data_IF_787249001893
#
_entry.id   IF_787249001893
#
_cell.length_a   1.000
_cell.length_b   1.000
_cell.length_c   1.000
_cell.angle_alpha   90.00
_cell.angle_beta   90.00
_cell.angle_gamma   90.00
#
_symmetry.space_group_name_H-M   'P 1'
#
loop_
_entity.id
_entity.type
_entity.pdbx_description
1 polymer ?
#
# COMPACT_ATOMS: atom_id res chain seq x y z
N UNK A 1 -67.92 22.69 -2.70
CA UNK A 1 -66.76 23.17 -2.22
C UNK A 1 -65.90 21.83 -2.31
N UNK A 2 -64.49 21.55 -3.21
CA UNK A 2 -64.17 20.56 -3.72
C UNK A 2 -62.65 20.60 -2.32
N UNK A 3 -62.50 20.23 -1.29
CA UNK A 3 -61.23 19.62 -0.76
C UNK A 3 -59.97 19.34 -1.71
N UNK A 4 -59.12 20.45 -2.26
CA UNK A 4 -57.49 19.79 -3.20
C UNK A 4 -56.66 18.75 -2.08
N UNK A 5 -56.45 17.58 -2.27
CA UNK A 5 -55.70 16.47 -2.05
C UNK A 5 -54.46 16.94 -2.33
N UNK A 6 -53.45 18.02 -1.99
CA UNK A 6 -52.21 18.18 -1.61
C UNK A 6 -51.36 16.51 -1.60
N UNK A 7 -50.64 15.82 -2.77
CA UNK A 7 -50.15 14.72 -2.56
C UNK A 7 -48.87 15.48 -2.46
N UNK A 8 -48.00 15.28 -1.34
CA UNK A 8 -46.70 15.70 -1.14
C UNK A 8 -45.88 14.54 -1.25
N UNK A 9 -45.19 14.37 -2.73
CA UNK A 9 -43.93 13.38 -3.05
C UNK A 9 -43.00 13.72 -2.11
N UNK A 10 -42.93 12.84 -1.01
CA UNK A 10 -41.72 12.44 -1.22
C UNK A 10 -39.88 11.98 -1.61
N UNK A 11 -39.37 12.89 -2.36
CA UNK A 11 -38.09 12.67 -2.79
C UNK A 11 -37.26 11.78 -1.38
N UNK A 12 -37.56 10.52 -1.81
CA UNK A 12 -36.15 9.86 -0.93
C UNK A 12 -34.70 9.58 -1.18
N UNK A 13 -33.92 10.70 -1.19
CA UNK A 13 -32.49 10.68 -1.72
C UNK A 13 -31.78 9.68 -0.80
N UNK A 14 -32.01 8.49 -1.85
CA UNK A 14 -31.08 7.49 -1.41
C UNK A 14 -29.58 8.18 -1.16
N UNK A 15 -28.77 8.26 -0.01
CA UNK A 15 -27.90 8.66 0.06
C UNK A 15 -27.27 7.30 -0.07
N UNK A 16 -26.15 7.39 -1.65
CA UNK A 16 -25.38 6.60 -2.02
C UNK A 16 -23.83 6.87 -0.75
N UNK A 17 -23.77 6.39 0.56
CA UNK A 17 -22.85 6.42 1.13
C UNK A 17 -21.44 5.39 0.42
N UNK A 18 -21.06 6.62 -0.20
CA UNK A 18 -19.45 6.27 -0.94
C UNK A 18 -18.57 5.55 0.34
N UNK A 19 -18.77 4.12 0.65
CA UNK A 19 -18.13 3.19 1.38
C UNK A 19 -16.60 3.90 1.43
N UNK A 20 -15.70 4.84 1.91
CA UNK A 20 -14.52 4.99 1.94
C UNK A 20 -13.77 3.65 2.02
N UNK A 21 -13.21 3.50 1.00
CA UNK A 21 -12.27 1.76 0.83
C UNK A 21 -11.14 1.91 1.67
N UNK A 22 -10.96 1.64 2.91
CA UNK A 22 -10.26 2.05 3.98
C UNK A 22 -9.03 0.53 3.75
N UNK A 23 -7.73 0.60 3.15
CA UNK A 23 -7.16 -0.39 3.02
C UNK A 23 -5.94 -0.78 4.69
N UNK A 24 -5.13 -2.06 4.55
CA UNK A 24 -4.24 -1.98 5.15
C UNK A 24 -2.90 -2.81 4.63
N UNK A 25 -1.67 -1.77 4.29
CA UNK A 25 -0.83 -2.11 3.95
C UNK A 25 0.33 -2.62 4.73
N UNK A 26 0.74 -3.63 4.38
CA UNK A 26 1.36 -4.76 5.34
C UNK A 26 2.92 -4.81 4.17
N UNK A 27 4.03 -4.52 4.61
CA UNK A 27 5.80 -4.54 4.57
C UNK A 27 5.97 -6.08 5.54
N UNK A 28 5.99 -7.03 4.78
CA UNK A 28 7.21 -8.45 5.11
C UNK A 28 8.36 -7.70 4.76
N UNK A 29 9.23 -7.19 6.01
CA UNK A 29 10.78 -7.08 5.95
C UNK A 29 11.53 -8.54 6.39
N UNK A 30 12.07 -8.83 5.90
CA UNK A 30 13.06 -9.78 5.85
C UNK A 30 13.79 -9.46 7.08
N UNK A 31 13.51 -10.48 8.25
CA UNK A 31 14.62 -10.98 9.61
C UNK A 31 15.88 -11.49 9.01
N UNK A 32 16.99 -10.71 8.97
CA UNK A 32 18.82 -11.06 9.15
C UNK A 32 19.01 -12.10 10.49
N UNK A 33 18.13 -11.74 11.39
CA UNK A 33 18.09 -12.39 12.58
C UNK A 33 17.07 -13.95 12.70
N UNK A 34 16.78 -14.13 11.79
CA UNK A 34 15.94 -15.27 12.01
C UNK A 34 16.56 -16.37 12.06
N UNK A 35 16.37 -17.71 12.54
CA UNK A 35 16.51 -18.58 12.54
C UNK A 35 17.18 -19.67 11.04
N UNK A 36 18.35 -20.30 11.65
CA UNK A 36 18.75 -21.02 10.32
C UNK A 36 17.70 -22.62 10.38
N UNK A 37 17.40 -22.94 9.54
CA UNK A 37 16.19 -23.57 9.08
C UNK A 37 16.73 -24.36 8.07
N UNK A 38 17.23 -26.15 7.99
CA UNK A 38 17.02 -26.74 6.71
C UNK A 38 16.39 -26.43 5.62
N UNK A 39 16.97 -26.47 4.24
CA UNK A 39 16.25 -26.05 3.11
C UNK A 39 14.98 -26.84 2.88
N UNK A 40 14.49 -28.03 2.95
CA UNK A 40 13.56 -28.58 3.13
C UNK A 40 12.04 -27.87 4.30
N UNK A 41 12.41 -27.36 5.02
CA UNK A 41 11.82 -26.85 5.98
C UNK A 41 11.33 -25.23 5.86
N UNK A 42 12.57 -24.73 4.93
CA UNK A 42 12.61 -23.32 4.61
C UNK A 42 11.01 -23.52 3.54
N UNK A 43 11.49 -24.57 2.26
CA UNK A 43 10.37 -24.78 1.24
C UNK A 43 9.38 -24.94 1.88
N UNK A 44 8.83 -25.93 2.15
CA UNK A 44 7.58 -26.02 3.57
C UNK A 44 6.98 -24.69 3.76
N UNK A 45 7.55 -24.25 4.68
CA UNK A 45 7.20 -22.62 4.81
C UNK A 45 6.79 -21.70 3.94
N UNK A 46 7.46 -21.80 2.92
CA UNK A 46 7.39 -20.84 1.46
C UNK A 46 6.52 -21.38 0.54
N UNK A 47 5.92 -22.99 0.44
CA UNK A 47 4.78 -23.20 -0.06
C UNK A 47 3.66 -23.11 0.97
N UNK A 48 3.50 -23.39 2.20
CA UNK A 48 2.49 -22.72 3.06
C UNK A 48 2.08 -21.01 2.64
N UNK A 49 3.36 -20.25 2.82
CA UNK A 49 2.85 -18.84 2.36
C UNK A 49 2.26 -18.66 1.39
N UNK A 50 2.47 -18.93 0.23
CA UNK A 50 1.95 -19.21 -1.21
C UNK A 50 0.83 -19.54 -0.91
N UNK A 51 0.33 -20.58 -0.32
CA UNK A 51 -0.88 -21.48 -0.32
C UNK A 51 -1.63 -20.20 0.26
N UNK A 52 -1.68 -19.83 1.49
CA UNK A 52 -2.31 -18.83 2.46
C UNK A 52 -2.84 -17.58 1.76
N UNK A 53 -1.66 -17.14 0.76
CA UNK A 53 -2.10 -15.92 -0.40
C UNK A 53 -2.99 -16.54 -0.89
N UNK A 54 -3.02 -17.27 -1.39
CA UNK A 54 -3.65 -17.46 -2.73
C UNK A 54 -5.07 -18.01 -2.15
N UNK A 55 -5.40 -18.32 -1.00
CA UNK A 55 -6.49 -18.55 0.01
C UNK A 55 -7.33 -17.11 0.38
N UNK A 56 -6.06 -16.40 0.82
CA UNK A 56 -6.74 -14.66 1.76
C UNK A 56 -7.61 -14.14 0.08
N UNK A 57 -6.87 -14.56 -0.86
CA UNK A 57 -6.90 -13.66 -2.39
C UNK A 57 -8.45 -14.29 -2.45
N UNK A 58 -8.36 -15.59 -2.73
CA UNK A 58 -10.02 -16.21 -3.12
C UNK A 58 -10.92 -15.58 -2.04
N UNK A 59 -10.70 -15.03 -0.40
CA UNK A 59 -11.47 -15.06 0.22
C UNK A 59 -11.99 -13.40 0.37
N UNK A 60 -11.17 -12.33 -0.57
CA UNK A 60 -11.75 -11.05 -1.08
C UNK A 60 -10.66 -10.69 0.02
N UNK A 61 -9.97 -10.57 0.94
CA UNK A 61 -9.07 -10.31 1.88
C UNK A 61 -7.82 -9.72 1.56
N UNK A 62 -7.36 -10.51 0.49
CA UNK A 62 -6.32 -10.03 0.24
C UNK A 62 -6.07 -9.98 -1.45
N UNK A 63 -5.93 -8.84 -1.46
CA UNK A 63 -5.55 -7.81 -3.36
C UNK A 63 -4.65 -7.59 -3.55
N UNK A 64 -3.52 -7.52 -3.13
CA UNK A 64 -2.26 -7.25 -3.38
C UNK A 64 -1.49 -7.93 -3.04
N UNK A 65 -0.16 -8.59 -3.27
CA UNK A 65 0.64 -9.41 -3.13
C UNK A 65 1.92 -9.29 -3.68
N UNK A 66 2.83 -9.04 -3.67
CA UNK A 66 4.50 -8.63 -4.36
C UNK A 66 5.42 -9.03 -3.49
N UNK A 67 6.24 -9.68 -4.07
CA UNK A 67 7.25 -9.72 -3.25
C UNK A 67 8.65 -8.63 -3.84
N UNK A 68 9.81 -8.06 -3.12
CA UNK A 68 10.49 -6.82 -3.33
C UNK A 68 11.91 -7.93 -4.17
N UNK A 69 12.78 -7.50 -4.86
CA UNK A 69 13.91 -7.79 -5.33
C UNK A 69 14.59 -8.12 -3.96
N UNK A 70 15.43 -8.66 -3.79
CA UNK A 70 16.37 -8.94 -2.50
C UNK A 70 15.24 -9.44 -1.14
N UNK A 71 14.16 -9.48 -1.05
CA UNK A 71 13.64 -10.22 -0.24
C UNK A 71 12.54 -9.52 0.06
N UNK A 72 11.64 -10.21 0.90
CA UNK A 72 10.57 -9.49 1.50
C UNK A 72 9.59 -8.81 0.73
N UNK A 73 8.40 -7.77 0.77
CA UNK A 73 7.11 -7.68 0.10
C UNK A 73 6.29 -6.97 0.55
N UNK A 74 5.18 -6.91 -0.16
CA UNK A 74 4.25 -6.38 0.57
C UNK A 74 2.71 -6.87 0.12
N UNK A 75 1.79 -6.64 1.35
CA UNK A 75 0.46 -7.29 0.78
C UNK A 75 -0.55 -5.63 1.11
N UNK A 76 -1.48 -5.72 0.48
CA UNK A 76 -2.41 -4.77 0.87
C UNK A 76 -3.88 -5.43 0.99
N UNK A 77 -4.35 -5.38 2.16
CA UNK A 77 -5.80 -5.89 2.82
C UNK A 77 -7.01 -4.87 2.39
N UNK A 78 -8.15 -5.52 2.23
CA UNK A 78 -9.43 -5.07 1.86
C UNK A 78 -9.81 -4.59 3.08
N UNK A 79 -9.03 -4.25 4.44
CA UNK A 79 -10.02 -4.18 5.56
C UNK A 79 -8.83 -2.49 5.86
N UNK A 80 -9.75 -2.03 6.90
CA UNK A 80 -8.86 -0.40 7.75
C UNK A 80 -8.56 -1.37 8.99
N UNK A 81 -8.78 -2.49 9.31
CA UNK A 81 -8.73 -2.33 10.98
C UNK A 81 -6.61 -3.34 10.59
N UNK A 82 -5.61 -2.85 11.00
CA UNK A 82 -4.63 -3.59 11.48
C UNK A 82 -4.86 -5.13 11.96
N UNK A 83 -5.72 -4.67 13.31
CA UNK A 83 -6.17 -5.91 14.37
C UNK A 83 -6.61 -6.98 13.47
N UNK A 84 -7.71 -6.47 12.59
CA UNK A 84 -8.69 -7.39 11.51
C UNK A 84 -7.60 -8.25 10.50
N UNK A 85 -6.38 -7.81 10.76
CA UNK A 85 -5.53 -7.72 9.37
C UNK A 85 -4.37 -8.46 9.93
N UNK A 86 -4.21 -8.47 10.65
CA UNK A 86 -3.04 -9.24 11.98
C UNK A 86 -3.60 -10.96 11.86
N UNK A 87 -4.78 -10.76 12.41
CA UNK A 87 -5.35 -12.42 12.64
C UNK A 87 -5.80 -13.15 11.37
N UNK A 88 -5.49 -12.61 9.83
CA UNK A 88 -6.13 -12.88 8.88
C UNK A 88 -4.22 -13.54 8.46
N UNK A 89 -3.47 -12.88 8.70
CA UNK A 89 -2.09 -12.54 8.57
C UNK A 89 -1.30 -14.14 9.97
N UNK A 90 -1.76 -14.29 11.18
CA UNK A 90 -1.53 -15.20 11.95
C UNK A 90 -2.32 -16.63 11.34
N UNK A 91 -2.43 -17.05 9.85
CA UNK A 91 -2.96 -18.27 9.57
C UNK A 91 -1.40 -18.57 8.89
N UNK A 92 -0.35 -17.65 8.33
CA UNK A 92 0.43 -17.91 7.65
C UNK A 92 1.72 -18.84 8.54
N UNK A 93 2.27 -19.95 7.61
CA UNK A 93 3.21 -20.55 8.51
C UNK A 93 4.54 -19.79 8.23
N UNK A 94 5.17 -18.93 7.45
CA UNK A 94 5.81 -18.32 7.44
C UNK A 94 6.20 -16.71 8.02
N UNK A 95 5.20 -16.03 8.55
CA UNK A 95 5.19 -15.47 9.69
C UNK A 95 4.80 -16.05 10.87
N UNK A 96 4.61 -17.27 10.99
CA UNK A 96 4.07 -17.72 12.54
C UNK A 96 5.61 -18.17 12.91
N UNK A 97 6.41 -18.92 11.94
CA UNK A 97 7.70 -19.46 11.89
C UNK A 97 8.75 -17.98 11.61
N UNK A 98 8.12 -16.65 12.52
CA UNK A 98 8.81 -15.39 12.57
C UNK A 98 9.97 -15.21 11.34
N UNK A 99 9.62 -15.51 9.85
CA UNK A 99 10.43 -15.18 8.94
C UNK A 99 10.31 -13.63 8.82
N UNK A 100 9.56 -13.28 8.95
CA UNK A 100 9.81 -11.13 8.83
C UNK A 100 9.70 -10.95 9.96
N UNK A 101 9.60 -10.05 9.69
CA UNK A 101 9.11 -8.02 10.68
C UNK A 101 7.85 -7.77 9.73
N UNK A 102 7.15 -8.07 10.30
CA UNK A 102 5.77 -6.68 9.56
C UNK A 102 5.55 -5.37 10.04
N UNK A 103 5.43 -4.76 9.59
CA UNK A 103 4.61 -3.26 9.86
C UNK A 103 3.34 -3.01 9.02
N UNK A 104 2.13 -2.35 9.59
CA UNK A 104 0.98 -2.88 8.88
C UNK A 104 0.65 -1.02 9.24
N UNK A 105 0.00 -0.72 7.89
CA UNK A 105 -0.35 0.78 8.10
C UNK A 105 -1.93 1.10 7.50
N UNK A 106 -2.72 1.81 8.30
CA UNK A 106 -3.87 2.17 7.20
C UNK A 106 -3.45 2.98 5.81
N UNK A 107 -4.03 2.66 4.87
CA UNK A 107 -3.25 3.09 3.66
C UNK A 107 -4.72 3.81 2.91
N UNK A 108 -4.11 4.71 1.93
CA UNK A 108 -5.29 5.71 1.65
C UNK A 108 -4.61 6.24 0.28
N UNK A 109 -4.67 5.30 -1.19
CA UNK A 109 -4.16 5.49 -2.42
C UNK A 109 -5.03 6.96 -2.57
N UNK A 110 -4.32 7.96 -3.56
CA UNK A 110 -4.29 9.05 -4.13
C UNK A 110 -4.39 8.95 -5.39
N UNK A 111 -3.09 8.31 -6.37
CA UNK A 111 -3.10 7.72 -7.62
C UNK A 111 -3.47 6.84 -7.53
N UNK A 112 -3.96 5.99 -9.16
CA UNK A 112 -4.34 4.62 -9.32
C UNK A 112 -5.39 4.79 -7.66
N UNK A 113 -5.88 3.16 -7.73
CA UNK A 113 -6.57 2.40 -6.22
C UNK A 113 -5.81 0.52 -5.90
N UNK A 114 -6.67 0.10 -5.22
CA UNK A 114 -5.94 -1.26 -5.16
C UNK A 114 -6.91 -2.48 -5.60
N UNK A 115 -6.71 -3.01 -6.51
CA UNK A 115 -7.35 -3.90 -7.57
C UNK A 115 -7.36 -5.33 -7.21
N UNK A 116 -7.91 -6.23 -7.37
CA UNK A 116 -7.91 -7.15 -7.05
C UNK A 116 -7.61 -7.78 -8.75
N UNK A 117 -6.55 -8.56 -8.81
CA UNK A 117 -6.45 -9.09 -10.33
C UNK A 117 -6.34 -10.94 -10.58
N UNK A 118 -6.64 -11.05 -10.85
CA UNK A 118 -6.92 -12.62 -11.62
C UNK A 118 -5.56 -13.23 -11.60
N UNK A 119 -5.06 -14.49 -10.97
CA UNK A 119 -3.67 -14.99 -10.86
C UNK A 119 -2.85 -15.58 -12.16
N UNK A 120 -3.77 -15.49 -13.13
CA UNK A 120 -3.79 -15.38 -14.26
C UNK A 120 -2.89 -14.48 -15.37
N UNK A 121 -2.90 -13.24 -14.53
CA UNK A 121 -2.41 -11.87 -15.07
C UNK A 121 -0.55 -11.87 -15.48
N UNK A 122 -0.73 -10.72 -16.23
CA UNK A 122 0.96 -11.04 -16.29
C UNK A 122 1.67 -9.83 -15.05
N UNK A 123 2.72 -10.69 -14.95
CA UNK A 123 3.56 -10.14 -13.96
C UNK A 123 4.26 -9.11 -14.18
N UNK A 124 4.79 -7.88 -13.58
CA UNK A 124 5.14 -6.89 -13.99
C UNK A 124 6.24 -6.30 -13.35
N UNK A 125 7.14 -5.67 -13.41
CA UNK A 125 8.30 -4.62 -12.61
C UNK A 125 8.10 -3.62 -12.35
N UNK A 126 7.76 -2.79 -11.25
CA UNK A 126 7.63 -1.50 -10.96
C UNK A 126 8.84 -1.23 -9.73
N UNK A 127 9.03 0.40 -10.09
CA UNK A 127 9.80 0.79 -8.93
C UNK A 127 9.03 1.23 -7.96
N UNK A 128 9.56 0.90 -6.49
CA UNK A 128 8.70 0.86 -5.44
C UNK A 128 9.26 2.17 -4.39
N UNK A 129 9.39 3.22 -4.02
CA UNK A 129 9.62 4.34 -3.47
C UNK A 129 8.64 3.80 -1.96
N UNK A 130 9.24 4.26 -0.84
CA UNK A 130 8.70 4.52 0.49
C UNK A 130 9.51 5.39 0.94
N UNK A 131 8.27 6.55 1.64
CA UNK A 131 8.88 7.60 2.46
C UNK A 131 8.82 7.42 3.86
N UNK A 132 9.70 7.71 4.09
CA UNK A 132 9.40 7.04 5.94
C UNK A 132 9.83 8.39 6.91
N UNK A 133 8.90 8.71 8.10
CA UNK A 133 9.36 9.82 8.37
C UNK A 133 10.57 10.01 9.18
N UNK A 134 10.98 10.60 9.05
CA UNK A 134 12.45 11.53 9.84
C UNK A 134 12.70 11.69 11.09
N UNK A 135 11.37 12.71 12.00
CA UNK A 135 10.87 13.67 12.35
C UNK A 135 11.77 13.92 13.76
N UNK A 136 12.89 14.91 13.70
CA UNK A 136 13.31 15.12 15.08
C UNK A 136 12.79 16.38 15.46
N UNK A 137 13.13 16.39 16.89
CA UNK A 137 12.68 17.90 17.73
C UNK A 137 13.98 19.40 16.89
N UNK A 138 14.72 18.83 15.93
CA UNK A 138 15.21 19.75 15.06
C UNK A 138 14.28 20.34 13.40
N UNK A 139 13.61 19.11 13.18
CA UNK A 139 12.98 19.64 11.97
C UNK A 139 11.13 19.73 12.50
N UNK A 140 11.07 18.99 13.18
CA UNK A 140 9.69 18.91 13.62
C UNK A 140 8.47 20.91 13.14
N UNK A 141 9.80 21.34 13.45
CA UNK A 141 8.67 23.14 13.22
C UNK A 141 8.69 23.33 12.07
N UNK A 142 9.41 23.00 10.93
CA UNK A 142 9.51 23.12 9.79
C UNK A 142 8.78 21.81 8.65
N UNK A 143 8.07 20.91 9.32
CA UNK A 143 7.85 19.31 8.96
C UNK A 143 6.34 19.59 8.54
N UNK A 144 5.38 20.37 8.78
CA UNK A 144 4.03 21.09 8.19
C UNK A 144 4.03 21.32 7.10
N UNK A 145 4.82 22.14 7.17
CA UNK A 145 4.93 23.12 5.58
C UNK A 145 5.52 21.98 4.71
N UNK A 146 7.14 21.33 4.89
CA UNK A 146 7.33 20.57 4.26
C UNK A 146 6.69 19.05 3.34
N UNK A 147 5.77 18.72 4.32
CA UNK A 147 4.80 17.88 4.13
C UNK A 147 3.75 18.35 2.97
N UNK A 148 3.25 19.91 3.36
CA UNK A 148 2.57 20.51 1.99
C UNK A 148 3.65 20.35 0.66
N UNK A 149 4.76 20.81 1.22
CA UNK A 149 5.45 21.21 -0.11
C UNK A 149 5.65 19.40 -0.95
N UNK A 150 5.88 18.56 -0.46
CA UNK A 150 6.18 17.00 -0.76
C UNK A 150 4.52 16.99 -1.36
N UNK A 151 3.51 16.84 -0.97
CA UNK A 151 2.67 16.25 -0.93
C UNK A 151 2.03 17.26 -2.38
N UNK A 152 2.51 18.65 -2.60
CA UNK A 152 2.39 19.34 -3.97
C UNK A 152 3.45 18.67 -4.84
N UNK A 153 4.53 18.32 -4.33
CA UNK A 153 5.48 17.98 -5.68
C UNK A 153 4.90 16.12 -6.10
N UNK A 154 4.67 15.78 -5.10
CA UNK A 154 3.89 13.98 -5.55
C UNK A 154 2.76 14.36 -6.52
N UNK A 155 1.68 15.62 -6.76
CA UNK A 155 1.18 15.75 -7.64
C UNK A 155 1.24 16.05 -8.99
N UNK A 156 2.46 17.13 -8.31
CA UNK A 156 3.11 17.02 -10.25
C UNK A 156 3.95 16.08 -10.81
N UNK A 157 4.45 15.17 -10.01
CA UNK A 157 5.28 14.03 -10.67
C UNK A 157 4.17 13.23 -11.20
N UNK A 158 2.98 13.09 -10.69
CA UNK A 158 2.11 12.26 -10.50
C UNK A 158 1.05 12.60 -12.41
N UNK A 159 1.34 13.59 -12.38
CA UNK A 159 1.01 13.94 -14.09
C UNK A 159 2.20 13.74 -15.09
N UNK A 160 3.48 13.34 -14.79
CA UNK A 160 4.24 12.67 -15.95
C UNK A 160 3.87 11.62 -16.41
N UNK A 161 2.62 10.98 -15.99
CA UNK A 161 2.35 9.55 -16.77
C UNK A 161 3.03 8.53 -15.96
N UNK A 162 3.96 8.59 -15.35
CA UNK A 162 5.06 7.54 -15.09
C UNK A 162 4.28 6.74 -13.76
N UNK A 163 3.80 7.57 -12.70
CA UNK A 163 3.22 7.13 -11.79
C UNK A 163 1.95 5.98 -11.99
N UNK A 164 1.88 4.82 -10.96
CA UNK A 164 1.71 3.97 -11.21
C UNK A 164 0.28 3.94 -10.07
N UNK A 165 1.01 3.81 -8.76
CA UNK A 165 0.24 4.33 -7.86
C UNK A 165 0.99 5.22 -6.82
N UNK A 166 0.52 6.05 -5.97
CA UNK A 166 0.75 6.78 -5.04
C UNK A 166 -0.25 6.87 -3.67
N UNK A 167 0.13 7.14 -2.72
CA UNK A 167 -0.90 7.43 -1.35
C UNK A 167 0.08 7.22 0.02
N UNK A 168 -0.99 7.63 0.74
CA UNK A 168 0.29 7.73 2.29
C UNK A 168 -0.66 7.18 3.53
N UNK A 169 0.25 6.88 4.39
CA UNK A 169 -0.75 6.21 5.55
C UNK A 169 -0.62 7.61 6.56
N UNK A 170 -1.98 6.83 7.31
CA UNK A 170 -2.50 8.61 8.10
C UNK A 170 -1.38 8.44 9.24
N UNK A 171 -1.75 9.84 10.19
CA UNK A 171 -1.32 9.80 11.28
C UNK A 171 0.51 10.33 10.92
N UNK A 172 0.63 10.75 10.06
CA UNK A 172 1.84 10.98 9.12
C UNK A 172 2.87 9.98 9.43
N UNK A 173 2.29 8.73 8.95
CA UNK A 173 3.58 7.42 9.08
C UNK A 173 4.28 7.57 7.06
N UNK A 174 3.90 8.56 6.66
CA UNK A 174 4.93 8.55 5.45
C UNK A 174 3.76 8.25 4.30
N UNK A 175 4.39 7.40 3.48
CA UNK A 175 3.57 7.11 2.32
C UNK A 175 4.89 6.63 1.13
N UNK A 176 3.93 5.80 0.32
CA UNK A 176 4.78 5.08 -1.06
C UNK A 176 4.13 5.96 -1.89
N UNK A 177 5.22 5.90 -3.17
CA UNK A 177 5.02 6.00 -4.70
C UNK A 177 5.83 4.42 -5.76
N UNK A 178 4.73 4.56 -6.59
CA UNK A 178 4.81 3.12 -7.36
C UNK A 178 4.90 3.95 -8.50
N UNK A 179 5.93 3.88 -9.53
CA UNK A 179 6.62 4.18 -10.71
C UNK A 179 6.72 3.16 -11.96
N UNK A 180 6.40 3.32 -12.96
CA UNK A 180 7.30 2.36 -14.34
C UNK A 180 8.52 2.88 -14.26
N UNK A 181 8.85 1.64 -14.92
CA UNK A 181 10.59 2.06 -15.28
C UNK A 181 11.29 2.11 -14.31
N UNK A 182 12.81 2.38 -14.67
CA UNK A 182 13.80 3.03 -13.51
C UNK A 182 13.22 4.41 -13.36
N UNK A 183 13.53 5.07 -11.92
CA UNK A 183 13.21 6.55 -11.30
C UNK A 183 14.79 7.20 -11.55
N UNK A 184 14.86 8.42 -11.91
CA UNK A 184 16.16 9.15 -11.90
C UNK A 184 16.08 9.80 -10.51
N UNK A 185 17.37 9.54 -10.17
CA UNK A 185 17.70 9.76 -8.70
C UNK A 185 17.26 11.44 -8.86
N UNK A 186 17.49 12.07 -9.67
CA UNK A 186 17.26 13.51 -9.34
C UNK A 186 15.71 14.32 -9.56
N UNK A 187 14.61 13.09 -10.15
CA UNK A 187 13.37 12.91 -9.34
C UNK A 187 13.12 12.98 -7.76
N UNK A 188 13.89 12.37 -6.72
CA UNK A 188 13.94 12.13 -5.83
C UNK A 188 14.26 13.62 -4.80
N UNK A 189 15.83 13.81 -5.34
CA UNK A 189 16.74 14.34 -5.01
C UNK A 189 15.93 16.34 -4.59
N UNK A 190 14.77 16.32 -5.87
CA UNK A 190 14.17 17.49 -6.55
C UNK A 190 12.62 17.28 -4.95
N UNK A 191 13.23 16.26 -4.89
CA UNK A 191 11.50 16.30 -3.40
C UNK A 191 12.04 17.32 -2.54
N UNK A 192 10.81 18.15 -1.83
CA UNK A 192 11.59 19.16 -0.77
C UNK A 192 11.62 18.58 0.62
N UNK A 193 11.40 17.52 0.66
CA UNK A 193 11.13 16.54 1.71
C UNK A 193 12.52 16.15 1.81
N UNK A 194 13.46 15.77 1.18
CA UNK A 194 14.77 15.22 0.97
C UNK A 194 15.70 16.39 1.71
N UNK A 195 15.24 18.01 1.01
CA UNK A 195 16.41 19.08 1.69
C UNK A 195 15.93 19.45 3.20
N UNK A 196 14.93 18.87 3.77
CA UNK A 196 14.36 19.09 4.80
C UNK A 196 14.37 17.67 5.86
N UNK A 197 15.11 16.66 5.48
CA UNK A 197 15.46 15.47 6.05
C UNK A 197 14.27 15.29 7.05
N UNK A 198 13.28 15.59 6.52
CA UNK A 198 11.36 15.10 7.64
C UNK A 198 11.03 13.24 6.53
N UNK A 199 12.11 13.39 5.67
CA UNK A 199 11.85 11.82 5.00
C UNK A 199 12.73 11.13 5.06
N UNK A 200 13.28 10.16 4.88
CA UNK A 200 14.18 9.61 4.14
C UNK A 200 13.30 8.24 3.50
N UNK A 201 13.56 7.81 2.75
CA UNK A 201 13.44 7.18 1.32
C UNK A 201 13.86 5.53 1.18
N UNK A 202 13.14 4.13 1.07
CA UNK A 202 13.88 3.40 0.49
C UNK A 202 13.37 2.69 -0.63
N UNK A 203 14.05 2.28 -1.74
CA UNK A 203 13.99 2.00 -3.08
C UNK A 203 13.73 0.69 -3.02
N UNK A 204 13.31 -0.37 -3.62
CA UNK A 204 13.18 -1.30 -4.37
C UNK A 204 12.42 -1.57 -5.56
N UNK A 205 12.62 -2.89 -6.08
CA UNK A 205 11.65 -3.64 -7.57
C UNK A 205 10.85 -4.25 -6.64
N UNK A 206 9.75 -4.11 -7.12
CA UNK A 206 8.26 -4.67 -6.85
C UNK A 206 7.53 -5.61 -7.47
N UNK A 207 7.95 -6.76 -7.63
CA UNK A 207 7.20 -7.52 -8.83
C UNK A 207 5.78 -7.62 -8.33
N UNK A 208 4.73 -7.81 -9.34
CA UNK A 208 3.42 -8.02 -9.03
C UNK A 208 2.36 -8.16 -10.12
N UNK A 209 1.20 -8.40 -10.08
CA UNK A 209 0.42 -9.02 -11.35
C UNK A 209 -0.02 -7.44 -11.98
N UNK A 210 0.27 -7.30 -12.86
CA UNK A 210 -0.31 -5.98 -13.86
C UNK A 210 -1.99 -5.52 -13.38
N UNK A 211 -2.01 -4.21 -13.24
CA UNK A 211 -3.77 -4.00 -13.20
C UNK A 211 -4.02 -3.89 -11.14
N UNK A 212 -2.70 -4.53 -10.33
CA UNK A 212 -3.13 -4.44 -8.97
C UNK A 212 -2.85 -3.19 -8.76
N UNK A 213 -2.78 -2.09 -9.14
CA UNK A 213 -3.36 -0.63 -8.73
C UNK A 213 -4.19 0.01 -9.41
N UNK A 214 -4.94 -0.70 -9.83
CA UNK A 214 -5.98 0.03 -11.50
C UNK A 214 -5.67 0.52 -12.21
N UNK A 215 -3.89 0.68 -12.88
CA UNK A 215 -3.61 1.52 -13.65
C UNK A 215 -4.47 0.87 -15.03
N UNK A 216 -4.45 1.79 -15.42
CA UNK A 216 -4.48 1.51 -17.32
C UNK A 216 -3.83 0.49 -17.91
N UNK A 217 -3.51 -0.34 -18.60
CA UNK A 217 -3.23 -1.70 -19.33
C UNK A 217 -2.68 -0.98 -20.40
#
# INVERSE_FOLDING_TARGET
MRPILICFLSLLLSEGHAQSTQYTFVFLNTRHDKAELPKEEVDSLMKGHLANIQRLAREGKLLVAGPFEGGGGIFIFNSNSPDTVRQWLGTDPGIRANRWRLEMFPYVPRVGSVCAVAPTVEMVTYTFIRYIPTITKFNVQKSGETFKKHEDYLKQIARTGNVVAEGYFPNRDGGILIMKGEVDPALIEADPSMSDTVFSIEYKKLWVGKGSFCEEG
#
